data_IF_383943700241
#
_entry.id   IF_383943700241
#
_cell.length_a   1.000
_cell.length_b   1.000
_cell.length_c   1.000
_cell.angle_alpha   90.00
_cell.angle_beta   90.00
_cell.angle_gamma   90.00
#
_symmetry.space_group_name_H-M   'P 1'
#
loop_
_entity.id
_entity.type
_entity.pdbx_description
1 polymer ?
#
# COMPACT_ATOMS: atom_id res chain seq x y z
N UNK A 1 35.74 -20.83 10.60
CA UNK A 1 36.33 -19.19 10.65
C UNK A 1 34.66 -18.85 11.40
N UNK A 2 34.86 -18.08 12.35
CA UNK A 2 33.55 -18.22 13.09
C UNK A 2 33.21 -16.31 12.83
N UNK A 3 32.02 -16.45 12.19
CA UNK A 3 31.05 -15.32 12.30
C UNK A 3 30.48 -14.98 13.46
N UNK A 4 30.41 -13.93 14.04
CA UNK A 4 30.23 -13.35 15.66
C UNK A 4 28.73 -12.67 15.14
N UNK A 5 27.63 -13.24 15.87
CA UNK A 5 26.52 -12.76 15.65
C UNK A 5 26.55 -11.27 16.27
N UNK A 6 26.17 -10.16 16.15
CA UNK A 6 26.41 -9.18 16.68
C UNK A 6 24.73 -8.95 16.71
N UNK A 7 24.61 -9.07 18.29
CA UNK A 7 22.87 -8.83 18.28
C UNK A 7 22.81 -7.31 18.88
N UNK A 8 22.29 -6.51 18.33
CA UNK A 8 21.96 -5.16 18.82
C UNK A 8 20.92 -5.28 19.94
N UNK A 9 21.57 -5.07 21.34
CA UNK A 9 19.81 -4.05 22.20
C UNK A 9 19.62 -3.17 22.02
N UNK A 10 18.45 -3.05 21.40
CA UNK A 10 18.35 -1.26 21.82
C UNK A 10 17.80 -1.49 23.43
N UNK A 11 18.26 -0.67 23.80
CA UNK A 11 17.97 -0.22 25.39
C UNK A 11 17.10 1.24 24.90
N UNK A 12 15.93 1.08 25.33
CA UNK A 12 14.32 2.03 24.99
C UNK A 12 15.12 2.66 26.28
N UNK A 13 15.79 4.00 26.48
CA UNK A 13 15.85 4.90 27.74
C UNK A 13 14.68 5.57 27.83
N UNK A 14 13.56 5.06 28.51
CA UNK A 14 12.45 5.80 29.27
C UNK A 14 12.86 7.00 29.72
N UNK A 15 12.83 8.29 29.54
CA UNK A 15 13.29 9.27 30.51
C UNK A 15 12.35 9.82 31.14
N UNK A 16 12.36 9.07 32.54
CA UNK A 16 11.41 9.52 33.17
C UNK A 16 12.38 11.10 34.04
N UNK A 17 11.36 12.10 33.53
CA UNK A 17 11.62 13.37 34.10
C UNK A 17 11.34 13.43 35.45
N UNK A 18 12.18 12.81 36.09
CA UNK A 18 11.98 13.06 37.94
C UNK A 18 12.55 14.74 38.01
N UNK A 19 10.81 15.47 37.78
CA UNK A 19 10.78 16.90 38.60
C UNK A 19 11.75 16.89 40.06
N UNK A 20 12.76 17.06 40.45
CA UNK A 20 13.58 17.15 41.89
C UNK A 20 12.62 18.58 42.09
N UNK A 21 12.13 18.57 42.88
CA UNK A 21 11.80 19.41 43.67
C UNK A 21 13.21 19.61 44.92
N UNK A 22 14.08 20.74 44.18
CA UNK A 22 15.09 21.45 45.19
C UNK A 22 14.13 21.97 46.52
N UNK A 23 14.57 21.41 47.40
CA UNK A 23 14.38 21.94 49.03
C UNK A 23 15.53 22.88 48.92
N UNK A 24 15.11 24.44 48.79
CA UNK A 24 16.32 25.27 49.47
C UNK A 24 15.68 25.50 50.99
N UNK A 25 16.79 24.91 51.19
CA UNK A 25 16.85 25.33 53.33
C UNK A 25 17.35 26.68 53.38
N UNK A 26 16.38 27.91 53.32
CA UNK A 26 17.49 28.66 53.94
C UNK A 26 17.26 29.12 55.05
N UNK A 27 17.57 28.52 56.27
CA UNK A 27 17.41 28.83 57.60
C UNK A 27 17.27 30.51 57.95
N UNK A 28 16.64 30.91 57.67
CA UNK A 28 15.93 32.84 58.23
C UNK A 28 15.75 32.48 59.86
N UNK A 29 16.17 33.00 60.34
CA UNK A 29 15.61 33.24 61.88
C UNK A 29 14.57 34.06 61.85
N UNK A 30 13.46 33.64 62.11
CA UNK A 30 12.04 34.42 62.15
C UNK A 30 12.10 35.11 63.52
N UNK A 31 12.08 36.37 63.74
CA UNK A 31 11.83 36.76 65.55
C UNK A 31 10.67 37.76 64.18
N UNK A 32 9.41 37.36 64.90
CA UNK A 32 8.00 38.32 65.30
C UNK A 32 6.96 37.50 64.34
N UNK A 33 6.58 37.17 65.02
CA UNK A 33 5.10 36.54 64.93
C UNK A 33 4.29 37.39 63.75
N UNK A 34 4.51 37.12 62.46
CA UNK A 34 3.05 36.69 61.82
C UNK A 34 2.92 35.78 61.34
N UNK A 35 1.23 35.34 61.50
CA UNK A 35 0.35 33.95 60.65
C UNK A 35 1.23 33.70 59.84
N UNK A 36 1.47 32.30 59.63
CA UNK A 36 1.62 31.22 58.64
C UNK A 36 0.84 31.71 57.34
N UNK A 37 0.86 31.84 55.87
CA UNK A 37 0.43 32.02 55.16
C UNK A 37 -0.55 30.83 55.08
N UNK A 38 -1.83 30.86 55.28
CA UNK A 38 -2.74 29.80 54.29
C UNK A 38 -2.78 30.15 53.58
N UNK A 39 -1.96 29.77 52.31
CA UNK A 39 -2.25 29.95 51.14
C UNK A 39 -3.02 28.80 50.68
N UNK A 40 -4.26 28.90 49.94
CA UNK A 40 -5.21 27.51 49.60
C UNK A 40 -4.17 27.02 48.28
N UNK A 41 -3.43 26.16 48.23
CA UNK A 41 -2.79 25.11 47.34
C UNK A 41 -3.13 23.86 47.47
N UNK A 42 -2.91 23.20 45.43
CA UNK A 42 -3.25 22.06 45.37
C UNK A 42 -1.64 21.56 44.33
N UNK A 43 -1.38 20.43 45.01
CA UNK A 43 -0.10 19.98 44.28
C UNK A 43 -0.30 19.71 42.88
N UNK A 44 -1.44 19.59 42.41
CA UNK A 44 -1.41 19.68 40.83
C UNK A 44 -2.47 20.56 40.28
N UNK A 45 -2.31 20.56 39.25
CA UNK A 45 -3.53 20.97 38.31
C UNK A 45 -3.73 19.89 37.13
N UNK A 46 -3.80 19.03 36.69
CA UNK A 46 -3.74 18.08 36.09
C UNK A 46 -3.57 16.26 36.56
N UNK A 47 -4.11 15.30 35.98
CA UNK A 47 -3.51 14.33 36.65
C UNK A 47 -3.67 13.53 35.22
N UNK A 48 -2.87 12.76 34.80
CA UNK A 48 -3.21 11.61 33.55
C UNK A 48 -3.03 9.94 33.80
N UNK A 49 -3.90 9.41 33.89
CA UNK A 49 -4.25 7.43 34.06
C UNK A 49 -3.98 6.90 32.73
N UNK A 50 -3.53 6.06 32.83
CA UNK A 50 -3.47 4.97 31.73
C UNK A 50 -4.69 4.24 31.59
N UNK A 51 -4.75 3.51 30.30
CA UNK A 51 -5.96 2.79 30.76
C UNK A 51 -6.42 1.74 31.28
N UNK A 52 -5.25 1.27 32.04
CA UNK A 52 -5.61 0.22 33.28
C UNK A 52 -5.87 1.60 34.47
N UNK A 53 -5.94 1.99 34.28
CA UNK A 53 -5.96 3.42 35.94
C UNK A 53 -5.04 3.07 36.72
N UNK A 54 -5.36 3.07 37.89
CA UNK A 54 -4.37 3.03 38.66
C UNK A 54 -4.76 4.11 39.74
N UNK A 55 -3.51 4.40 40.91
CA UNK A 55 -3.74 5.68 41.86
C UNK A 55 -3.27 6.73 41.71
N UNK A 56 -2.94 7.45 42.60
CA UNK A 56 -1.85 8.60 42.28
C UNK A 56 -2.14 9.54 43.63
N UNK A 57 -1.32 10.75 44.20
CA UNK A 57 -1.80 10.97 45.48
C UNK A 57 -1.88 12.62 44.87
N UNK A 58 -2.66 13.18 45.57
CA UNK A 58 -2.97 14.84 45.85
C UNK A 58 -2.75 15.24 47.06
N UNK A 59 -2.39 16.31 47.12
CA UNK A 59 -1.71 17.27 48.74
C UNK A 59 -2.45 18.28 48.72
N UNK A 60 -3.03 18.96 49.27
CA UNK A 60 -3.69 19.89 49.89
C UNK A 60 -3.55 20.80 50.98
N UNK A 61 -3.02 21.97 50.57
CA UNK A 61 -2.58 22.78 51.61
C UNK A 61 -3.78 24.13 51.47
N UNK A 62 -4.04 23.89 52.74
CA UNK A 62 -5.47 24.87 53.56
C UNK A 62 -5.29 24.87 55.16
N UNK A 63 -5.68 25.85 55.24
CA UNK A 63 -5.97 26.62 57.08
C UNK A 63 -7.89 25.50 57.23
N UNK A 64 -8.44 25.41 56.47
CA UNK A 64 -9.31 24.79 56.56
C UNK A 64 -9.48 23.34 55.94
N UNK A 65 -10.18 22.70 56.82
CA UNK A 65 -10.22 21.03 56.12
C UNK A 65 -11.26 20.97 54.61
N UNK A 66 -10.07 20.64 53.81
CA UNK A 66 -10.60 20.92 52.32
C UNK A 66 -11.71 19.92 52.01
N UNK A 67 -12.62 19.58 51.09
CA UNK A 67 -13.37 18.93 50.76
C UNK A 67 -13.18 18.65 49.15
N UNK A 68 -12.59 17.22 48.55
CA UNK A 68 -12.70 17.05 47.41
C UNK A 68 -13.39 16.29 46.46
N UNK A 69 -14.31 16.44 45.72
CA UNK A 69 -14.92 15.57 45.24
C UNK A 69 -14.82 15.34 43.43
N UNK A 70 -15.56 14.43 42.90
CA UNK A 70 -16.03 14.27 41.34
C UNK A 70 -17.09 13.75 41.11
N UNK A 71 -17.98 13.79 40.26
CA UNK A 71 -18.93 13.53 39.48
C UNK A 71 -18.56 12.23 38.97
N UNK A 72 -17.51 12.16 38.33
CA UNK A 72 -16.84 10.68 37.49
C UNK A 72 -16.82 9.33 38.29
N UNK A 73 -18.04 8.55 37.67
CA UNK A 73 -17.90 7.70 38.13
C UNK A 73 -16.92 6.52 38.21
N UNK A 74 -16.23 6.83 37.58
CA UNK A 74 -14.89 6.06 37.77
C UNK A 74 -13.52 6.78 38.08
N UNK A 75 -13.62 7.92 39.19
CA UNK A 75 -12.79 7.79 39.89
C UNK A 75 -13.45 8.51 41.36
N UNK A 76 -12.67 7.28 42.31
CA UNK A 76 -12.70 7.45 43.45
C UNK A 76 -11.42 8.36 43.99
N UNK A 77 -12.36 9.42 45.31
CA UNK A 77 -11.15 10.23 46.03
C UNK A 77 -11.63 9.74 47.75
N UNK A 78 -10.27 9.20 48.27
CA UNK A 78 -10.15 9.20 49.64
C UNK A 78 -9.43 9.71 50.41
N UNK A 79 -9.50 10.10 51.37
CA UNK A 79 -8.66 10.92 52.44
C UNK A 79 -7.65 10.04 52.89
N UNK A 80 -7.00 10.00 53.22
CA UNK A 80 -5.47 9.28 53.69
C UNK A 80 -5.24 10.03 55.16
N UNK A 81 -5.08 8.86 56.07
CA UNK A 81 -5.12 9.18 57.17
C UNK A 81 -3.47 9.93 58.19
N UNK A 82 -3.28 10.93 58.34
CA UNK A 82 -1.97 11.37 58.92
C UNK A 82 -1.86 13.02 58.66
N UNK A 83 -2.72 13.46 57.68
CA UNK A 83 -2.77 15.26 57.43
C UNK A 83 -2.50 15.94 58.69
N UNK A 84 -1.31 16.95 58.13
CA UNK A 84 -1.42 18.03 59.26
C UNK A 84 -2.21 18.62 59.02
N UNK A 85 -2.05 19.71 60.11
CA UNK A 85 -3.43 20.70 60.38
C UNK A 85 -3.50 21.69 58.89
N UNK A 86 -2.60 21.70 58.22
CA UNK A 86 -2.50 22.56 57.26
C UNK A 86 -2.44 21.85 56.01
N UNK A 87 -2.04 20.31 56.01
CA UNK A 87 -1.71 19.65 54.74
C UNK A 87 -2.59 18.25 54.31
N UNK A 88 -3.62 18.40 53.74
CA UNK A 88 -4.45 17.03 54.00
C UNK A 88 -3.91 16.29 52.51
N UNK A 89 -3.81 15.06 52.71
CA UNK A 89 -3.36 14.53 51.53
C UNK A 89 -4.65 12.96 51.76
N UNK A 90 -4.69 13.28 49.78
CA UNK A 90 -6.06 12.41 48.87
C UNK A 90 -5.52 11.47 48.38
N UNK A 91 -5.84 10.15 48.39
CA UNK A 91 -5.78 9.30 47.12
C UNK A 91 -6.44 9.25 46.18
N UNK A 92 -6.03 9.39 44.83
CA UNK A 92 -6.94 9.38 43.96
C UNK A 92 -6.75 8.16 43.28
N UNK A 93 -8.38 7.52 42.90
CA UNK A 93 -8.09 6.29 42.23
C UNK A 93 -8.95 5.95 40.75
N UNK A 94 -8.21 6.06 39.57
CA UNK A 94 -9.06 5.46 38.88
C UNK A 94 -9.38 4.01 38.19
N UNK A 95 -10.75 3.76 38.08
CA UNK A 95 -10.63 2.40 37.48
C UNK A 95 -10.60 2.11 35.68
N UNK A 96 -9.71 1.31 35.61
CA UNK A 96 -9.83 0.90 33.67
C UNK A 96 -10.50 1.57 33.52
N UNK A 97 -10.06 1.63 32.21
CA UNK A 97 -11.12 2.34 30.92
C UNK A 97 -10.83 1.28 29.85
N UNK A 98 -12.01 0.51 29.66
CA UNK A 98 -12.52 -0.08 28.64
C UNK A 98 -13.34 0.06 27.27
N UNK A 99 -13.83 1.64 27.29
CA UNK A 99 -13.97 2.36 26.53
C UNK A 99 -13.02 2.28 25.07
N UNK A 100 -13.33 2.62 24.09
CA UNK A 100 -12.29 2.71 22.70
C UNK A 100 -12.13 4.41 22.68
N UNK A 101 -12.65 5.29 23.40
CA UNK A 101 -12.38 6.52 23.90
C UNK A 101 -11.76 6.98 25.28
N UNK A 102 -10.77 7.96 24.86
CA UNK A 102 -10.33 8.65 26.62
C UNK A 102 -11.37 9.33 26.53
N UNK A 103 -11.26 9.95 28.34
CA UNK A 103 -12.17 9.93 29.45
C UNK A 103 -11.47 11.34 29.90
N UNK A 104 -11.87 12.06 30.20
CA UNK A 104 -11.64 13.28 31.29
C UNK A 104 -12.73 13.38 31.94
N UNK A 105 -12.18 13.93 33.29
CA UNK A 105 -13.41 14.23 34.39
C UNK A 105 -12.42 15.64 35.18
N UNK A 106 -13.41 15.97 35.68
CA UNK A 106 -13.02 17.54 36.91
C UNK A 106 -13.21 16.61 38.78
N UNK A 107 -11.50 17.05 39.20
CA UNK A 107 -12.44 16.86 40.56
C UNK A 107 -12.10 18.07 41.17
N UNK A 108 -12.85 18.51 41.92
CA UNK A 108 -12.85 20.18 42.73
C UNK A 108 -12.28 20.03 43.65
N UNK A 109 -11.69 21.19 44.27
CA UNK A 109 -11.04 20.59 45.43
C UNK A 109 -11.31 22.33 46.13
N UNK A 110 -12.46 21.98 47.23
CA UNK A 110 -12.67 23.50 48.00
C UNK A 110 -12.33 23.42 49.57
N UNK A 111 -11.81 24.99 49.81
CA UNK A 111 -11.30 25.26 51.10
C UNK A 111 -12.02 26.50 51.69
N UNK A 112 -13.32 26.46 52.60
CA UNK A 112 -13.83 27.65 52.89
C UNK A 112 -14.96 28.14 51.64
N UNK A 113 -14.30 29.26 51.25
CA UNK A 113 -14.80 30.13 49.81
C UNK A 113 -14.10 29.57 48.48
N UNK A 114 -12.99 29.27 48.63
CA UNK A 114 -12.01 29.11 48.07
C UNK A 114 -12.22 27.51 47.20
N UNK A 115 -11.88 27.89 45.48
CA UNK A 115 -12.11 26.72 45.18
C UNK A 115 -11.04 26.42 43.78
N UNK A 116 -10.72 25.39 43.81
CA UNK A 116 -10.15 24.90 42.22
C UNK A 116 -10.12 23.45 42.03
N UNK A 117 -9.74 23.26 40.53
CA UNK A 117 -10.31 22.27 39.72
C UNK A 117 -8.98 21.43 39.52
N UNK A 118 -8.80 20.40 39.10
CA UNK A 118 -7.95 19.30 38.72
C UNK A 118 -8.65 18.69 37.57
N UNK A 119 -7.97 18.87 35.92
CA UNK A 119 -8.79 18.00 35.38
C UNK A 119 -7.95 16.85 35.46
N UNK A 120 -8.53 15.73 35.16
CA UNK A 120 -8.00 14.10 35.04
C UNK A 120 -8.44 13.59 33.98
N UNK A 121 -7.66 12.73 33.21
CA UNK A 121 -7.47 12.35 31.73
C UNK A 121 -7.20 11.01 31.90
N UNK A 122 -7.42 10.26 31.12
CA UNK A 122 -7.48 8.66 31.44
C UNK A 122 -7.42 8.15 29.65
N UNK A 123 -6.49 7.61 29.05
CA UNK A 123 -6.16 6.85 27.63
C UNK A 123 -7.53 5.65 28.04
N UNK A 124 -7.90 5.18 26.70
CA UNK A 124 -9.04 4.83 26.49
C UNK A 124 -8.08 2.97 26.05
N UNK A 125 -8.68 1.92 25.68
CA UNK A 125 -8.59 0.89 25.30
C UNK A 125 -7.19 1.15 23.86
N UNK A 126 -6.49 0.24 23.53
CA UNK A 126 -5.71 0.08 22.39
C UNK A 126 -6.46 0.20 21.20
N UNK A 127 -6.50 0.79 20.57
CA UNK A 127 -7.50 1.12 19.15
C UNK A 127 -7.07 1.68 18.27
N UNK A 128 -7.20 1.35 16.90
CA UNK A 128 -6.83 1.96 15.45
C UNK A 128 -8.75 2.15 14.86
N UNK A 129 -8.64 3.16 14.25
CA UNK A 129 -9.83 3.37 13.63
C UNK A 129 -9.90 4.20 12.24
N UNK A 130 -9.91 3.80 11.36
CA UNK A 130 -10.05 4.82 9.83
C UNK A 130 -11.19 5.79 9.84
N UNK A 131 -11.46 7.02 10.45
CA UNK A 131 -12.16 8.46 10.24
C UNK A 131 -12.43 8.84 8.94
N UNK A 132 -11.35 8.88 8.29
CA UNK A 132 -11.80 9.39 6.39
C UNK A 132 -12.51 8.20 5.68
N UNK A 133 -13.21 7.20 6.18
CA UNK A 133 -13.73 6.23 5.26
C UNK A 133 -13.14 5.17 4.86
N UNK A 134 -13.55 3.94 4.63
CA UNK A 134 -12.42 2.62 4.26
C UNK A 134 -12.48 2.39 2.70
N UNK A 135 -13.09 3.30 1.54
CA UNK A 135 -12.82 3.35 0.15
C UNK A 135 -12.55 4.82 -0.19
N UNK A 136 -11.66 4.83 -1.24
CA UNK A 136 -11.49 6.42 -2.05
C UNK A 136 -11.59 5.57 -3.30
N UNK A 137 -12.36 6.91 -4.27
CA UNK A 137 -11.98 6.53 -5.66
C UNK A 137 -10.88 8.04 -6.19
N UNK A 138 -10.87 8.16 -7.02
CA UNK A 138 -9.44 8.33 -7.87
C UNK A 138 -9.27 8.66 -9.01
N UNK A 139 -9.91 9.60 -9.64
CA UNK A 139 -10.20 9.97 -11.49
C UNK A 139 -8.89 9.36 -12.06
N UNK A 140 -8.71 8.64 -13.23
CA UNK A 140 -7.33 8.61 -14.06
C UNK A 140 -6.39 9.42 -13.97
N UNK A 141 -6.64 9.84 -14.05
CA UNK A 141 -5.68 11.52 -13.82
C UNK A 141 -5.06 11.42 -12.78
N UNK A 142 -5.05 10.48 -11.55
CA UNK A 142 -4.45 10.20 -10.69
C UNK A 142 -5.16 11.96 -9.46
N UNK A 143 -4.06 11.66 -8.50
CA UNK A 143 -4.33 13.12 -7.81
C UNK A 143 -3.95 12.84 -6.23
N UNK A 144 -4.46 13.16 -5.02
CA UNK A 144 -3.87 13.18 -3.82
C UNK A 144 -5.66 12.45 -3.01
N UNK A 145 -5.06 11.98 -2.12
CA UNK A 145 -6.15 11.22 -1.01
C UNK A 145 -5.53 11.39 0.34
N UNK A 146 -6.51 11.72 0.93
CA UNK A 146 -6.41 12.34 2.61
C UNK A 146 -6.67 10.92 3.49
N UNK A 147 -6.16 10.33 3.85
CA UNK A 147 -6.47 9.23 5.15
C UNK A 147 -6.30 9.65 6.31
N UNK A 148 -7.33 9.42 7.11
CA UNK A 148 -7.50 9.76 8.88
C UNK A 148 -7.79 8.99 9.20
N UNK A 149 -6.95 9.02 10.24
CA UNK A 149 -7.43 7.84 11.25
C UNK A 149 -7.05 7.96 13.10
N UNK A 150 -7.25 7.67 13.58
CA UNK A 150 -7.43 7.39 15.41
C UNK A 150 -6.42 6.72 15.88
N UNK A 151 -5.63 6.58 16.44
CA UNK A 151 -4.57 5.51 17.11
C UNK A 151 -4.00 5.90 18.60
N UNK A 152 -4.07 5.47 19.39
CA UNK A 152 -3.89 5.77 20.40
C UNK A 152 -2.32 4.36 21.28
N UNK A 153 -2.09 4.44 20.09
CA UNK A 153 -0.41 3.33 19.98
C UNK A 153 0.19 3.40 18.62
N UNK A 154 1.12 3.13 19.12
CA UNK A 154 2.41 3.01 17.66
C UNK A 154 1.55 2.16 16.63
N UNK A 155 1.37 2.29 15.55
CA UNK A 155 1.58 1.41 14.25
C UNK A 155 1.91 1.40 13.29
N UNK A 156 1.74 0.67 12.22
CA UNK A 156 2.35 0.63 11.02
C UNK A 156 1.50 0.57 9.78
N UNK A 157 2.30 1.25 8.52
CA UNK A 157 1.77 0.91 7.70
C UNK A 157 2.41 0.11 5.85
N UNK A 158 1.27 -0.29 5.44
CA UNK A 158 1.81 -0.71 4.05
C UNK A 158 1.48 -0.55 3.37
N UNK A 159 1.76 -0.26 1.96
CA UNK A 159 0.95 0.13 0.54
C UNK A 159 1.03 -0.74 -0.46
N UNK A 160 0.20 -1.17 -0.43
CA UNK A 160 0.35 -2.53 -1.79
C UNK A 160 1.30 -2.30 -3.45
N UNK A 161 1.01 -0.78 -3.70
CA UNK A 161 1.39 -0.36 -5.03
C UNK A 161 2.12 0.44 -5.04
N UNK A 162 3.26 0.31 -6.17
CA UNK A 162 4.10 2.02 -6.21
C UNK A 162 3.62 2.99 -6.62
N UNK A 163 1.92 2.96 -7.19
CA UNK A 163 1.08 3.77 -7.82
C UNK A 163 0.97 5.07 -6.74
N UNK A 164 0.67 4.35 -5.16
CA UNK A 164 0.61 4.89 -4.43
C UNK A 164 1.71 5.01 -3.38
N UNK A 165 1.58 6.55 -3.54
CA UNK A 165 3.12 6.77 -2.39
C UNK A 165 2.09 8.07 -1.25
N UNK A 166 3.40 7.95 -0.19
CA UNK A 166 2.68 8.56 1.15
C UNK A 166 3.72 10.41 0.73
N UNK A 167 3.13 11.22 0.92
CA UNK A 167 3.41 12.66 1.11
C UNK A 167 3.80 13.00 2.13
N UNK A 168 4.97 13.02 3.01
CA UNK A 168 5.27 13.13 4.11
C UNK A 168 5.03 14.56 4.95
N UNK A 169 4.20 14.79 5.95
CA UNK A 169 4.09 16.22 6.68
C UNK A 169 4.32 16.01 7.72
N UNK A 170 5.25 16.83 8.80
CA UNK A 170 4.90 17.08 10.14
C UNK A 170 3.61 16.96 10.99
N UNK A 171 2.73 16.80 11.77
CA UNK A 171 1.94 17.12 12.75
C UNK A 171 2.26 16.37 13.61
N UNK A 172 2.08 17.16 14.74
CA UNK A 172 1.64 16.61 16.06
C UNK A 172 0.41 16.26 16.93
N UNK A 173 0.19 15.03 17.32
CA UNK A 173 -0.43 14.56 18.05
C UNK A 173 -2.06 14.28 18.03
N UNK A 174 -2.37 13.11 18.08
CA UNK A 174 -3.88 12.31 18.61
C UNK A 174 -4.89 11.62 16.87
N UNK A 175 -4.49 12.85 16.09
CA UNK A 175 -5.86 12.59 15.16
C UNK A 175 -4.44 12.19 13.89
N UNK A 176 -4.05 11.48 13.26
CA UNK A 176 -3.20 10.96 12.03
C UNK A 176 -3.70 11.53 10.85
N UNK A 177 -2.86 12.23 10.18
CA UNK A 177 -3.07 12.83 8.75
C UNK A 177 -2.17 11.88 7.90
N UNK A 178 -2.32 10.84 6.76
CA UNK A 178 -1.87 10.71 5.70
C UNK A 178 -2.35 11.18 4.78
N UNK A 179 -1.37 11.95 3.89
CA UNK A 179 -1.35 12.18 2.46
C UNK A 179 -0.60 11.12 1.51
N UNK A 180 -1.54 10.83 0.74
CA UNK A 180 -1.10 10.02 -0.30
C UNK A 180 -1.04 10.63 -1.68
N UNK A 181 -0.42 10.36 -2.64
CA UNK A 181 0.01 10.92 -3.97
C UNK A 181 -0.18 9.74 -5.10
N UNK A 182 -1.60 9.59 -5.54
CA UNK A 182 -1.69 8.55 -6.52
C UNK A 182 -1.56 9.21 -7.82
N UNK A 183 -0.24 8.06 -8.51
CA UNK A 183 0.06 8.80 -9.97
C UNK A 183 -1.10 8.38 -11.02
N UNK A 184 -0.66 9.34 -12.32
CA UNK A 184 -1.97 9.16 -13.23
C UNK A 184 -2.35 7.06 -13.24
N UNK A 185 -3.34 6.89 -13.97
CA UNK A 185 -3.53 5.54 -14.72
C UNK A 185 -3.76 5.90 -16.32
N UNK A 186 -2.46 5.12 -16.98
CA UNK A 186 -2.94 5.50 -18.77
C UNK A 186 -3.33 4.25 -18.84
N UNK A 187 -3.57 3.38 -18.08
CA UNK A 187 -4.35 1.45 -18.48
C UNK A 187 -5.39 1.11 -17.67
N UNK A 188 -5.98 -0.12 -17.65
CA UNK A 188 -7.07 -0.15 -17.12
C UNK A 188 -7.54 0.01 -15.72
N UNK A 189 -8.43 0.10 -14.91
CA UNK A 189 -8.94 0.67 -14.01
C UNK A 189 -8.08 -0.19 -12.78
N UNK A 190 -7.68 0.29 -11.37
CA UNK A 190 -6.84 -0.72 -10.79
C UNK A 190 -6.98 0.04 -9.24
N UNK A 191 -6.59 -0.82 -8.23
CA UNK A 191 -6.89 -0.58 -6.80
C UNK A 191 -5.48 -1.12 -6.43
N UNK A 192 -5.74 -0.52 -5.23
CA UNK A 192 -4.29 -0.07 -3.87
C UNK A 192 -5.31 -0.37 -2.80
N UNK A 193 -4.56 -1.10 -1.68
CA UNK A 193 -4.67 -1.04 -0.24
C UNK A 193 -3.44 -0.70 0.23
N UNK A 194 -4.22 0.42 1.03
CA UNK A 194 -3.31 0.91 2.41
C UNK A 194 -3.86 -0.10 3.68
N UNK A 195 -2.71 -0.71 4.22
CA UNK A 195 -2.84 -1.07 5.74
C UNK A 195 -2.43 -0.63 6.65
N UNK A 196 -3.13 -0.17 8.08
CA UNK A 196 -2.52 -0.02 9.28
C UNK A 196 -2.60 -0.90 10.60
N UNK A 197 -1.52 -1.40 10.75
CA UNK A 197 -1.40 -2.37 11.92
C UNK A 197 -0.70 -2.13 13.24
N UNK A 198 -1.64 -1.94 14.06
CA UNK A 198 -0.88 -1.45 15.50
C UNK A 198 -0.73 -3.26 16.22
N UNK A 199 0.71 -3.29 16.99
CA UNK A 199 0.22 -4.42 17.54
C UNK A 199 0.29 -4.19 18.89
N UNK A 200 -1.02 -4.96 19.60
CA UNK A 200 -1.53 -4.73 21.12
C UNK A 200 -0.59 -5.65 22.28
N UNK A 201 -0.65 -6.80 21.41
CA UNK A 201 0.57 -7.93 22.37
C UNK A 201 1.10 -8.69 21.03
N UNK A 202 2.17 -9.64 21.96
CA UNK A 202 2.69 -10.53 21.24
C UNK A 202 2.24 -11.67 20.04
N UNK A 203 0.78 -11.48 20.41
CA UNK A 203 0.00 -12.50 19.55
C UNK A 203 -1.09 -12.12 19.22
N UNK A 204 -1.24 -10.52 19.65
CA UNK A 204 -2.23 -10.05 18.82
C UNK A 204 -2.32 -8.31 17.94
N UNK A 205 -2.80 -8.57 16.98
CA UNK A 205 -2.40 -6.84 16.16
C UNK A 205 -3.92 -6.52 15.74
N UNK A 206 -4.20 -5.01 16.14
CA UNK A 206 -5.35 -4.11 14.76
C UNK A 206 -5.12 -4.43 13.67
N UNK A 207 -5.51 -4.29 12.69
CA UNK A 207 -5.13 -4.05 11.41
C UNK A 207 -6.43 -3.04 10.87
N UNK A 208 -6.24 -2.27 10.35
CA UNK A 208 -7.41 -1.53 9.78
C UNK A 208 -6.84 -0.66 8.48
N UNK A 209 -7.84 -0.95 7.08
CA UNK A 209 -7.46 -1.02 6.00
C UNK A 209 -8.53 0.15 5.21
N UNK A 210 -7.44 0.90 4.37
CA UNK A 210 -8.38 1.97 3.22
C UNK A 210 -7.50 1.44 1.57
N UNK A 211 -9.05 1.18 1.04
CA UNK A 211 -8.82 0.94 -0.46
C UNK A 211 -9.14 2.10 -1.36
N UNK A 212 -7.96 2.09 -2.04
CA UNK A 212 -8.12 3.50 -3.18
C UNK A 212 -8.65 2.77 -4.56
N UNK A 213 -9.77 3.04 -5.23
CA UNK A 213 -9.85 2.62 -6.79
C UNK A 213 -9.52 3.77 -8.05
N UNK A 214 -8.37 3.54 -8.93
CA UNK A 214 -8.65 4.16 -9.60
C UNK A 214 -9.16 3.97 -11.09
N UNK A 215 -9.65 5.25 -11.37
CA UNK A 215 -10.76 4.71 -12.61
C UNK A 215 -9.96 4.21 -13.96
N UNK A 216 -9.91 3.53 -14.95
CA UNK A 216 -9.41 3.78 -16.53
C UNK A 216 -8.68 5.04 -16.81
N UNK A 217 -7.79 4.88 -17.39
CA UNK A 217 -6.92 6.06 -18.12
C UNK A 217 -7.39 5.96 -19.66
N UNK A 218 -7.25 6.75 -20.19
CA UNK A 218 -7.36 7.08 -21.88
C UNK A 218 -6.05 7.69 -22.21
N UNK A 219 -4.96 7.35 -23.17
CA UNK A 219 -4.25 8.34 -23.74
C UNK A 219 -4.41 8.97 -24.92
N UNK A 220 -4.10 10.29 -24.49
CA UNK A 220 -4.18 10.86 -25.69
C UNK A 220 -2.87 11.06 -26.69
N UNK A 221 -2.90 9.74 -27.62
CA UNK A 221 -2.00 9.79 -28.30
C UNK A 221 -2.10 10.72 -29.52
N UNK A 222 -1.14 10.87 -30.21
CA UNK A 222 -0.95 11.70 -31.82
C UNK A 222 -0.75 10.22 -33.03
N UNK A 223 -2.45 10.45 -32.88
CA UNK A 223 -2.72 9.31 -34.34
C UNK A 223 -2.62 9.85 -35.90
N UNK A 224 -1.85 10.92 -35.74
CA UNK A 224 -1.74 11.84 -37.24
C UNK A 224 -0.27 11.15 -37.50
N UNK A 225 0.21 10.89 -36.53
CA UNK A 225 1.62 10.34 -37.09
C UNK A 225 1.56 8.78 -38.38
N UNK A 226 2.44 9.10 -39.43
CA UNK A 226 2.53 7.77 -39.99
C UNK A 226 3.15 6.59 -39.40
N UNK A 227 3.00 5.55 -40.07
CA UNK A 227 3.69 4.16 -39.71
C UNK A 227 5.55 4.06 -39.95
N UNK A 228 5.83 5.40 -40.88
CA UNK A 228 7.25 5.56 -41.18
C UNK A 228 7.26 7.05 -40.23
N UNK A 229 7.13 7.51 -39.74
CA UNK A 229 7.20 8.34 -38.42
C UNK A 229 7.16 7.73 -37.76
N UNK A 230 6.81 6.86 -37.02
CA UNK A 230 6.54 6.43 -35.58
C UNK A 230 7.97 4.99 -36.30
N UNK A 231 8.31 4.58 -37.01
CA UNK A 231 9.34 3.82 -37.22
C UNK A 231 10.43 4.36 -37.15
N UNK A 232 10.93 5.51 -37.30
CA UNK A 232 12.13 6.88 -37.33
C UNK A 232 12.08 6.62 -35.87
N UNK A 233 10.95 6.73 -34.54
CA UNK A 233 11.06 7.16 -33.15
C UNK A 233 11.37 6.36 -32.64
N UNK A 234 11.36 4.73 -33.32
CA UNK A 234 11.46 3.69 -32.46
C UNK A 234 12.95 3.17 -32.38
N UNK A 235 13.97 3.61 -33.38
CA UNK A 235 15.30 3.28 -33.25
C UNK A 235 16.38 3.89 -32.15
N UNK A 236 17.14 2.87 -31.57
CA UNK A 236 17.11 1.70 -31.62
C UNK A 236 15.95 0.87 -30.50
N UNK A 237 15.79 -0.11 -30.78
CA UNK A 237 14.87 -0.85 -30.00
C UNK A 237 15.87 -2.12 -28.76
N UNK A 238 15.34 -2.87 -28.53
CA UNK A 238 15.61 -3.37 -27.03
C UNK A 238 14.47 -4.79 -27.17
N UNK A 239 14.96 -6.11 -27.32
CA UNK A 239 13.88 -7.11 -27.13
C UNK A 239 14.25 -7.58 -25.50
N UNK A 240 12.81 -7.60 -25.11
CA UNK A 240 12.69 -8.52 -23.79
C UNK A 240 11.88 -10.03 -23.78
N UNK A 241 12.81 -10.53 -24.20
CA UNK A 241 13.19 -12.11 -24.41
C UNK A 241 13.18 -13.22 -23.45
N UNK A 242 12.76 -14.25 -23.42
CA UNK A 242 12.58 -15.27 -22.65
C UNK A 242 12.09 -14.83 -21.26
N UNK A 243 10.76 -13.84 -21.26
CA UNK A 243 10.12 -13.64 -20.52
C UNK A 243 8.62 -14.06 -20.93
N UNK A 244 7.65 -12.77 -20.95
CA UNK A 244 6.52 -13.51 -21.38
C UNK A 244 6.04 -14.11 -22.49
N UNK A 245 7.20 -14.91 -22.87
CA UNK A 245 7.01 -16.36 -23.88
C UNK A 245 7.21 -17.29 -22.98
N UNK A 246 8.00 -17.13 -22.14
CA UNK A 246 8.59 -18.45 -21.59
C UNK A 246 7.50 -19.42 -21.57
N UNK A 247 7.95 -20.68 -20.90
CA UNK A 247 7.15 -21.88 -20.67
C UNK A 247 7.71 -22.87 -20.33
N UNK A 248 7.58 -24.05 -19.67
CA UNK A 248 7.63 -25.52 -19.37
C UNK A 248 7.45 -26.37 -19.86
N UNK A 249 8.07 -26.56 -20.96
CA UNK A 249 7.52 -27.89 -21.59
C UNK A 249 7.73 -29.50 -21.54
N UNK A 250 8.20 -29.63 -19.85
CA UNK A 250 7.85 -30.32 -19.02
C UNK A 250 6.65 -30.77 -18.51
N UNK A 251 5.88 -29.95 -18.49
CA UNK A 251 4.72 -29.60 -17.42
C UNK A 251 3.32 -29.50 -18.70
N UNK A 252 3.59 -29.88 -20.25
CA UNK A 252 2.93 -29.49 -21.25
C UNK A 252 2.32 -28.33 -21.27
N UNK A 253 3.16 -27.09 -20.46
CA UNK A 253 2.42 -25.45 -20.86
C UNK A 253 1.20 -25.72 -19.86
N UNK A 254 0.56 -26.67 -18.86
CA UNK A 254 -0.39 -26.31 -17.81
C UNK A 254 0.24 -25.59 -16.77
N UNK A 255 -1.20 -24.88 -16.95
CA UNK A 255 -1.01 -24.12 -15.60
C UNK A 255 -0.22 -23.28 -15.09
N UNK A 256 0.67 -22.48 -16.02
CA UNK A 256 1.90 -21.94 -16.16
C UNK A 256 1.41 -20.59 -15.39
N UNK A 257 0.66 -19.87 -15.85
CA UNK A 257 0.20 -18.58 -14.97
C UNK A 257 0.99 -17.35 -14.83
N UNK A 258 1.39 -16.56 -13.96
CA UNK A 258 2.48 -15.66 -13.61
C UNK A 258 3.45 -16.01 -13.63
N UNK A 259 3.67 -17.15 -13.12
CA UNK A 259 4.64 -18.08 -12.67
C UNK A 259 5.82 -18.04 -14.12
N UNK A 260 5.25 -18.39 -15.27
CA UNK A 260 5.89 -18.71 -16.27
C UNK A 260 7.08 -17.69 -16.94
N UNK A 261 6.83 -16.35 -16.35
CA UNK A 261 7.78 -15.26 -16.18
C UNK A 261 8.90 -15.64 -16.17
N UNK A 262 9.30 -16.37 -15.41
CA UNK A 262 10.55 -17.03 -14.61
C UNK A 262 11.25 -18.46 -14.88
N UNK A 263 10.39 -19.06 -16.28
CA UNK A 263 11.16 -20.21 -16.62
C UNK A 263 12.57 -20.47 -17.11
N UNK A 264 12.54 -19.52 -18.46
CA UNK A 264 13.59 -19.47 -18.58
C UNK A 264 14.90 -18.56 -18.16
N UNK A 265 14.60 -17.45 -17.29
CA UNK A 265 15.60 -16.40 -16.18
C UNK A 265 14.64 -17.16 -14.94
N UNK A 266 15.42 -16.25 -14.33
CA UNK A 266 15.34 -16.22 -12.62
C UNK A 266 14.63 -14.92 -11.78
N UNK A 267 15.00 -13.96 -12.91
CA UNK A 267 14.19 -12.82 -12.32
C UNK A 267 12.89 -12.00 -13.18
N UNK A 268 11.73 -11.53 -12.74
CA UNK A 268 10.62 -10.96 -13.09
C UNK A 268 11.43 -9.33 -13.40
N UNK A 269 10.83 -9.02 -14.83
CA UNK A 269 10.96 -7.58 -15.29
C UNK A 269 10.37 -6.93 -13.84
N UNK A 270 11.35 -5.82 -13.84
CA UNK A 270 10.65 -4.99 -13.24
C UNK A 270 11.09 -3.34 -13.84
N UNK A 271 10.17 -2.17 -13.19
CA UNK A 271 10.35 -0.99 -13.66
C UNK A 271 12.23 -0.46 -13.66
N UNK A 272 12.72 -0.72 -12.41
CA UNK A 272 14.41 -0.47 -12.56
C UNK A 272 15.07 -0.83 -14.15
N UNK A 273 14.43 -2.44 -14.13
CA UNK A 273 15.14 -2.64 -15.80
C UNK A 273 14.83 -2.07 -16.59
N UNK A 274 13.67 -1.49 -16.95
CA UNK A 274 13.14 -1.19 -18.10
C UNK A 274 13.53 0.65 -17.81
N UNK A 275 14.05 1.23 -16.94
CA UNK A 275 14.52 2.31 -16.48
C UNK A 275 15.79 2.54 -17.37
N UNK A 276 16.67 1.71 -16.59
CA UNK A 276 17.78 0.92 -17.04
C UNK A 276 17.67 0.85 -18.82
N UNK A 277 17.34 0.21 -19.55
CA UNK A 277 16.68 0.42 -20.79
C UNK A 277 16.48 1.46 -21.53
N UNK A 278 16.00 2.69 -21.14
CA UNK A 278 15.62 3.89 -21.32
C UNK A 278 17.03 4.54 -21.08
N UNK A 279 17.62 4.66 -20.08
CA UNK A 279 18.57 5.41 -19.96
C UNK A 279 19.93 4.83 -20.67
N UNK A 280 20.03 3.35 -21.08
CA UNK A 280 20.83 2.94 -22.04
C UNK A 280 20.84 3.62 -23.68
N UNK A 281 19.85 4.43 -23.86
CA UNK A 281 19.32 4.93 -25.31
C UNK A 281 18.34 4.71 -26.10
N UNK A 282 17.53 3.25 -25.63
CA UNK A 282 17.06 2.19 -26.28
C UNK A 282 15.78 3.47 -26.69
N UNK A 283 14.90 3.41 -27.48
CA UNK A 283 13.10 4.30 -28.10
C UNK A 283 12.52 2.72 -27.73
N UNK A 284 12.72 1.59 -27.69
CA UNK A 284 11.06 1.02 -27.91
C UNK A 284 11.69 -0.49 -27.06
N UNK A 285 10.72 -1.20 -27.54
CA UNK A 285 10.45 -2.13 -26.24
C UNK A 285 9.97 -3.60 -27.18
N UNK A 286 10.36 -4.43 -27.84
CA UNK A 286 9.50 -5.73 -28.04
C UNK A 286 9.38 -6.79 -26.98
N UNK A 287 8.27 -7.06 -26.51
CA UNK A 287 7.75 -8.00 -25.59
C UNK A 287 7.12 -9.10 -26.07
N UNK A 288 7.62 -10.22 -26.32
CA UNK A 288 7.53 -11.19 -26.81
C UNK A 288 6.11 -12.06 -25.99
N UNK A 289 4.99 -12.37 -26.37
CA UNK A 289 4.10 -12.82 -25.57
C UNK A 289 3.65 -14.12 -25.60
N UNK A 290 3.52 -15.39 -24.66
CA UNK A 290 2.94 -15.98 -25.12
C UNK A 290 0.86 -15.84 -24.82
N UNK A 291 0.05 -16.36 -25.10
CA UNK A 291 -1.43 -16.27 -24.82
C UNK A 291 -2.25 -17.09 -24.42
N UNK A 292 -1.66 -18.19 -25.32
CA UNK A 292 -2.64 -19.84 -25.19
C UNK A 292 -2.04 -20.97 -24.42
N UNK A 293 -0.49 -20.90 -24.84
CA UNK A 293 0.50 -21.25 -24.25
C UNK A 293 0.28 -21.56 -22.56
N UNK A 294 -0.47 -22.46 -21.54
CA UNK A 294 -0.77 -22.49 -19.98
C UNK A 294 -1.56 -21.18 -19.75
N UNK A 295 -2.15 -20.31 -20.77
CA UNK A 295 -2.53 -19.13 -20.08
C UNK A 295 -4.12 -18.89 -20.22
N UNK A 296 -4.67 -19.73 -21.03
CA UNK A 296 -6.15 -20.22 -21.26
C UNK A 296 -6.87 -20.72 -20.32
N UNK A 297 -7.99 -20.31 -19.16
CA UNK A 297 -8.84 -20.58 -18.25
C UNK A 297 -10.21 -21.21 -18.71
N UNK A 298 -10.66 -20.88 -19.91
CA UNK A 298 -11.54 -21.73 -20.51
C UNK A 298 -11.19 -21.78 -21.90
N UNK A 299 -11.14 -23.26 -22.25
CA UNK A 299 -10.68 -23.57 -23.78
C UNK A 299 -11.44 -22.83 -24.85
N UNK A 300 -13.32 -23.36 -24.45
CA UNK A 300 -14.24 -23.47 -25.35
C UNK A 300 -14.10 -21.42 -25.96
N UNK A 301 -14.13 -20.93 -25.30
CA UNK A 301 -14.17 -19.89 -24.83
C UNK A 301 -12.57 -19.10 -25.31
N UNK A 302 -11.88 -19.99 -25.12
CA UNK A 302 -10.35 -18.89 -25.23
C UNK A 302 -9.98 -17.63 -24.62
N UNK A 303 -10.69 -18.41 -23.24
CA UNK A 303 -10.38 -17.08 -22.54
C UNK A 303 -8.96 -16.95 -21.50
N UNK A 304 -8.32 -15.61 -21.74
CA UNK A 304 -6.77 -15.63 -21.30
C UNK A 304 -7.35 -15.41 -20.04
N UNK A 305 -6.10 -15.52 -18.97
CA UNK A 305 -6.14 -15.68 -17.35
C UNK A 305 -5.53 -14.23 -17.53
N UNK A 306 -6.69 -13.44 -16.69
CA UNK A 306 -6.83 -12.66 -16.05
C UNK A 306 -5.54 -11.79 -15.24
N UNK A 307 -4.70 -12.70 -14.55
CA UNK A 307 -3.50 -12.04 -13.58
C UNK A 307 -2.42 -12.22 -15.04
N UNK A 308 -2.29 -13.37 -15.85
CA UNK A 308 -1.55 -12.75 -16.94
C UNK A 308 -2.00 -11.48 -17.87
N UNK A 309 -2.64 -11.37 -18.16
CA UNK A 309 -3.16 -10.09 -19.11
C UNK A 309 -2.83 -9.35 -18.00
N UNK A 310 -3.34 -9.12 -16.77
CA UNK A 310 -2.88 -8.24 -16.12
C UNK A 310 -1.29 -7.81 -15.73
N UNK A 311 -0.54 -8.88 -15.96
CA UNK A 311 0.90 -8.70 -15.46
C UNK A 311 1.54 -8.21 -16.86
N UNK A 312 1.06 -8.59 -18.07
CA UNK A 312 1.52 -8.46 -19.06
C UNK A 312 1.30 -6.93 -19.30
N UNK A 313 0.36 -6.02 -19.11
CA UNK A 313 -0.23 -4.85 -18.65
C UNK A 313 0.59 -4.15 -17.77
N UNK A 314 1.04 -4.23 -16.79
CA UNK A 314 2.21 -4.02 -16.19
C UNK A 314 3.30 -3.88 -16.58
N UNK A 315 3.90 -4.65 -17.60
CA UNK A 315 5.09 -4.79 -18.17
C UNK A 315 5.15 -3.80 -19.24
N UNK A 316 4.06 -3.44 -19.72
CA UNK A 316 3.70 -2.16 -21.23
C UNK A 316 3.73 -1.35 -20.09
N UNK A 317 3.18 -0.86 -19.19
CA UNK A 317 3.23 0.30 -18.39
C UNK A 317 4.13 0.75 -17.87
N UNK A 318 5.76 0.05 -17.51
CA UNK A 318 7.16 0.15 -17.14
C UNK A 318 7.75 1.48 -18.30
N UNK A 319 6.90 0.11 -19.78
CA UNK A 319 7.89 0.97 -20.73
C UNK A 319 6.87 2.23 -21.10
N UNK A 320 5.42 2.04 -20.86
CA UNK A 320 5.28 3.83 -21.65
C UNK A 320 4.98 4.93 -20.34
N UNK A 321 5.47 4.24 -19.14
CA UNK A 321 6.06 5.69 -18.33
C UNK A 321 7.43 5.89 -18.64
N UNK A 322 8.05 5.37 -19.43
CA UNK A 322 9.65 5.56 -19.61
C UNK A 322 9.45 6.09 -20.80
N UNK A 323 8.46 6.48 -21.77
CA UNK A 323 8.27 6.93 -23.28
C UNK A 323 8.92 5.87 -24.12
N UNK A 324 8.77 5.02 -23.95
CA UNK A 324 8.96 3.88 -24.72
C UNK A 324 8.12 4.11 -26.24
N UNK A 325 8.43 3.16 -26.81
CA UNK A 325 7.46 2.41 -28.12
C UNK A 325 7.11 0.98 -27.58
N UNK A 326 6.29 0.40 -27.74
CA UNK A 326 6.11 -1.12 -27.11
C UNK A 326 5.72 -1.60 -28.18
N UNK A 327 5.97 -3.14 -28.80
CA UNK A 327 5.40 -4.23 -29.90
C UNK A 327 5.01 -5.03 -28.38
N UNK A 328 3.84 -5.54 -28.49
CA UNK A 328 3.20 -6.84 -28.26
C UNK A 328 3.17 -7.46 -29.30
N UNK A 329 3.57 -9.24 -29.45
CA UNK A 329 2.89 -9.95 -30.19
C UNK A 329 2.36 -11.12 -29.60
N UNK A 330 2.07 -12.21 -30.62
CA UNK A 330 1.81 -13.27 -30.59
C UNK A 330 3.00 -14.28 -30.26
N UNK A 331 4.16 -14.91 -29.81
CA UNK A 331 5.44 -15.38 -29.71
C UNK A 331 5.35 -17.03 -29.40
N UNK A 332 5.58 -17.48 -30.45
CA UNK A 332 5.33 -19.25 -30.56
C UNK A 332 4.39 -19.66 -29.93
N UNK A 333 4.20 -19.31 -28.63
CA UNK A 333 3.11 -19.46 -27.99
C UNK A 333 2.21 -21.32 -28.37
N UNK A 334 3.12 -22.25 -28.36
CA UNK A 334 3.51 -23.58 -28.34
C UNK A 334 2.58 -24.20 -30.17
N UNK A 335 2.89 -23.06 -30.97
CA UNK A 335 2.94 -23.31 -32.49
C UNK A 335 1.82 -23.62 -32.94
N UNK A 336 0.78 -22.85 -32.42
CA UNK A 336 -0.97 -23.62 -32.47
C UNK A 336 -0.87 -22.50 -33.56
N UNK A 337 0.02 -21.71 -34.18
CA UNK A 337 -0.75 -20.94 -35.83
C UNK A 337 0.45 -20.74 -36.17
N UNK A 338 1.97 -20.55 -35.68
CA UNK A 338 3.33 -20.72 -36.43
C UNK A 338 3.43 -21.71 -37.20
N UNK A 339 2.70 -23.36 -36.55
CA UNK A 339 3.18 -24.13 -37.18
C UNK A 339 1.97 -24.96 -38.00
N UNK A 340 1.02 -25.37 -36.46
CA UNK A 340 0.31 -26.26 -36.67
C UNK A 340 -1.03 -25.58 -37.75
N UNK A 341 -0.84 -24.44 -37.83
CA UNK A 341 -2.39 -23.43 -38.67
C UNK A 341 -1.90 -23.27 -39.74
N UNK A 342 -0.30 -23.80 -40.19
CA UNK A 342 -0.17 -23.70 -41.36
C UNK A 342 0.31 -25.43 -41.97
N UNK A 343 -0.06 -26.39 -41.76
CA UNK A 343 -0.45 -27.50 -42.50
C UNK A 343 -1.74 -28.03 -43.26
N UNK A 344 -1.21 -28.91 -44.12
CA UNK A 344 -2.73 -29.36 -44.94
C UNK A 344 -3.82 -30.16 -44.07
N UNK A 345 -3.08 -30.29 -42.85
CA UNK A 345 -4.43 -31.12 -42.05
C UNK A 345 -5.05 -30.06 -41.29
N UNK A 346 -4.59 -28.56 -41.35
CA UNK A 346 -5.33 -27.51 -40.66
C UNK A 346 -6.88 -27.33 -40.90
N UNK A 347 -7.73 -27.16 -39.76
CA UNK A 347 -9.41 -26.52 -39.93
C UNK A 347 -8.92 -24.69 -39.46
N UNK A 348 -8.99 -24.51 -40.86
CA UNK A 348 -8.65 -22.84 -41.37
C UNK A 348 -9.66 -21.98 -40.33
N UNK A 349 -10.33 -22.67 -40.77
CA UNK A 349 -11.87 -21.73 -40.20
C UNK A 349 -12.12 -21.81 -38.69
N UNK A 350 -11.34 -22.60 -38.29
CA UNK A 350 -11.46 -23.13 -36.08
C UNK A 350 -10.31 -22.12 -35.91
N UNK A 351 -9.03 -22.32 -36.82
CA UNK A 351 -7.96 -21.22 -36.39
C UNK A 351 -8.34 -19.82 -36.45
N UNK A 352 -8.75 -19.52 -37.29
CA UNK A 352 -9.25 -17.93 -37.97
C UNK A 352 -10.18 -18.08 -36.32
N UNK A 353 -11.50 -18.61 -36.16
CA UNK A 353 -11.94 -18.24 -34.92
C UNK A 353 -11.22 -18.42 -34.04
N UNK A 354 -10.57 -19.25 -33.24
CA UNK A 354 -9.85 -19.33 -32.37
C UNK A 354 -8.64 -17.41 -32.56
N UNK A 355 -7.75 -16.90 -33.41
CA UNK A 355 -7.03 -15.90 -33.80
C UNK A 355 -8.26 -14.82 -33.14
N UNK A 356 -9.26 -14.66 -34.18
CA UNK A 356 -10.26 -13.31 -33.46
C UNK A 356 -10.63 -13.36 -31.83
N UNK A 357 -11.07 -14.87 -31.26
CA UNK A 357 -11.09 -14.69 -30.05
C UNK A 357 -9.64 -14.56 -28.75
N UNK A 358 -8.67 -14.84 -29.19
CA UNK A 358 -7.76 -13.99 -28.92
C UNK A 358 -7.04 -12.68 -28.92
N UNK A 359 -6.97 -11.98 -30.39
CA UNK A 359 -6.62 -10.79 -30.15
C UNK A 359 -7.88 -10.06 -30.42
N UNK A 360 -9.47 -10.36 -29.64
CA UNK A 360 -10.29 -9.65 -29.45
C UNK A 360 -10.18 -9.19 -27.75
N UNK A 361 -9.89 -10.21 -27.12
CA UNK A 361 -9.86 -10.24 -25.56
C UNK A 361 -8.10 -8.69 -25.44
N UNK A 362 -7.10 -9.21 -26.57
CA UNK A 362 -6.20 -8.57 -26.10
C UNK A 362 -6.36 -6.71 -26.44
N UNK A 363 -6.79 -6.90 -27.69
CA UNK A 363 -7.10 -5.33 -28.52
C UNK A 363 -8.07 -4.53 -27.30
N UNK A 364 -9.34 -5.29 -27.30
CA UNK A 364 -9.99 -4.67 -25.55
C UNK A 364 -9.04 -4.86 -24.76
N UNK A 365 -8.28 -5.34 -24.16
CA UNK A 365 -7.59 -4.80 -22.77
C UNK A 365 -6.94 -3.88 -23.19
N UNK A 366 -5.81 -3.53 -24.06
CA UNK A 366 -5.34 -2.39 -24.14
C UNK A 366 -5.86 -1.59 -25.24
N UNK A 367 -6.68 -1.10 -25.81
CA UNK A 367 -7.71 -0.35 -25.85
C UNK A 367 -7.30 1.24 -25.94
N UNK A 368 -7.46 1.48 -25.05
CA UNK A 368 -6.96 3.03 -24.00
C UNK A 368 -5.13 3.43 -24.47
N UNK A 369 -4.40 2.60 -25.21
CA UNK A 369 -2.94 2.68 -24.88
C UNK A 369 -3.14 3.89 -26.21
N UNK A 370 -1.95 4.55 -26.69
CA UNK A 370 -1.88 5.19 -27.84
C UNK A 370 -0.93 4.73 -28.38
N UNK A 371 -0.60 5.12 -29.73
CA UNK A 371 0.37 4.83 -30.82
C UNK A 371 1.57 4.74 -30.84
N UNK A 372 1.83 4.68 -29.09
CA UNK A 372 3.30 3.89 -28.51
C UNK A 372 2.77 2.67 -28.29
N UNK A 373 1.71 1.94 -28.58
CA UNK A 373 1.48 0.28 -28.25
C UNK A 373 1.50 0.03 -29.86
N UNK A 374 2.08 -1.46 -30.50
CA UNK A 374 1.69 -1.67 -31.49
C UNK A 374 1.68 -3.26 -30.99
N UNK A 375 0.65 -3.81 -31.84
CA UNK A 375 0.10 -4.78 -31.88
C UNK A 375 0.65 -5.86 -32.91
N UNK A 376 1.51 -6.90 -33.26
CA UNK A 376 1.95 -7.98 -34.04
C UNK A 376 1.02 -9.04 -34.07
N UNK A 377 1.02 -9.78 -34.90
CA UNK A 377 -0.24 -10.98 -35.01
C UNK A 377 0.01 -12.24 -34.96
N UNK A 378 1.10 -12.27 -35.86
CA UNK A 378 2.63 -13.76 -35.31
C UNK A 378 3.72 -12.93 -35.19
N UNK A 379 4.53 -14.13 -34.98
CA UNK A 379 6.11 -13.92 -34.44
C UNK A 379 7.07 -14.56 -36.11
N UNK A 380 6.66 -15.85 -36.07
CA UNK A 380 8.26 -16.59 -37.07
C UNK A 380 6.87 -17.74 -37.82
N UNK A 381 5.91 -17.33 -38.63
CA UNK A 381 4.71 -18.47 -39.44
C UNK A 381 5.74 -18.61 -40.11
N UNK A 382 5.64 -20.28 -39.93
CA UNK A 382 6.43 -21.49 -40.99
C UNK A 382 7.93 -21.94 -40.32
N UNK A 383 8.27 -21.19 -39.50
CA UNK A 383 9.57 -21.66 -38.82
C UNK A 383 9.60 -22.20 -37.31
N UNK A 384 10.14 -23.30 -36.82
CA UNK A 384 10.34 -23.76 -35.70
C UNK A 384 9.42 -25.00 -35.67
N UNK A 385 9.91 -25.83 -34.61
CA UNK A 385 9.35 -26.48 -33.44
C UNK A 385 8.46 -27.51 -33.84
N UNK A 386 7.96 -27.75 -34.99
CA UNK A 386 7.22 -28.98 -35.74
C UNK A 386 8.01 -29.87 -36.82
N UNK A 387 7.24 -30.35 -37.41
CA UNK A 387 7.61 -31.21 -38.78
C UNK A 387 7.54 -30.33 -39.75
N UNK A 388 9.00 -29.50 -40.46
CA UNK A 388 8.76 -28.81 -41.47
C UNK A 388 8.52 -29.60 -42.84
N UNK A 389 8.30 -30.36 -42.86
CA UNK A 389 7.58 -31.81 -44.20
C UNK A 389 5.97 -31.54 -44.13
N UNK A 390 5.36 -30.83 -42.94
CA UNK A 390 3.89 -31.13 -42.56
C UNK A 390 3.59 -30.26 -42.75
N UNK A 391 4.67 -28.62 -43.61
CA UNK A 391 4.13 -27.35 -43.85
C UNK A 391 3.49 -27.44 -45.10
N UNK A 392 2.36 -26.58 -45.60
CA UNK A 392 2.09 -25.94 -46.67
C UNK A 392 3.22 -26.01 -47.92
N UNK A 393 2.97 -25.93 -49.07
CA UNK A 393 4.08 -25.44 -50.43
C UNK A 393 4.69 -24.13 -50.12
N UNK A 394 5.50 -23.54 -50.73
CA UNK A 394 5.50 -21.38 -50.35
C UNK A 394 4.36 -21.04 -50.95
N UNK A 395 3.81 -20.89 -52.30
CA UNK A 395 2.42 -20.59 -52.65
C UNK A 395 1.25 -20.32 -51.53
N UNK A 396 1.02 -21.86 -50.97
CA UNK A 396 -0.60 -22.14 -50.44
C UNK A 396 0.13 -21.31 -48.62
N UNK A 397 1.36 -21.63 -48.37
CA UNK A 397 1.83 -21.00 -46.80
C UNK A 397 1.65 -19.60 -47.28
N UNK A 398 1.97 -18.78 -47.78
CA UNK A 398 1.86 -17.38 -48.08
C UNK A 398 0.83 -16.92 -48.32
N UNK A 399 -0.37 -17.52 -48.74
CA UNK A 399 -1.89 -17.47 -48.84
C UNK A 399 -2.30 -17.22 -47.39
N UNK A 400 -1.68 -18.74 -46.84
CA UNK A 400 -2.39 -18.74 -45.20
C UNK A 400 -1.77 -18.22 -44.50
N UNK A 401 -0.57 -17.87 -44.45
CA UNK A 401 0.31 -16.30 -43.68
C UNK A 401 -1.07 -15.46 -43.99
N UNK A 402 -1.13 -14.91 -45.24
CA UNK A 402 -1.85 -13.84 -45.49
C UNK A 402 -3.67 -13.77 -44.96
N UNK A 403 -4.11 -14.90 -44.92
CA UNK A 403 -5.18 -14.93 -44.69
C UNK A 403 -5.77 -14.80 -42.98
N UNK A 404 -4.60 -15.59 -42.25
CA UNK A 404 -4.42 -14.69 -40.89
C UNK A 404 -4.13 -13.64 -40.23
N UNK A 405 -3.34 -12.74 -41.67
CA UNK A 405 -3.13 -11.53 -40.76
C UNK A 405 -4.17 -10.49 -40.95
N UNK A 406 -5.23 -10.94 -42.27
CA UNK A 406 -6.01 -10.48 -42.69
C UNK A 406 -7.28 -10.70 -41.12
N UNK A 407 -7.36 -11.42 -41.09
CA UNK A 407 -8.04 -12.22 -40.00
C UNK A 407 -7.53 -11.33 -38.49
N UNK A 408 -6.40 -10.97 -38.36
CA UNK A 408 -5.81 -10.30 -37.11
C UNK A 408 -5.85 -9.14 -36.96
N UNK A 409 -6.07 -8.38 -38.71
CA UNK A 409 -6.39 -6.97 -39.11
C UNK A 409 -7.62 -6.46 -38.74
N UNK A 410 -8.53 -7.34 -38.99
CA UNK A 410 -10.07 -7.02 -38.85
C UNK A 410 -10.51 -7.43 -37.13
#
# INVERSE_FOLDING_TARGET
MNMKKITILSFLIMAFAMVSFSACSNEDTIEGGEGLSTDFVVSRSDMAFTKNGGETDLYVKAAQVPTVSTEAAWLAVTPVAGSSSITHHFLIKAEANTANDDRSATITVAAGSDTKTITVSQNSTEGLLISSGKTMNVGAAGGQVTVTLKANASYSQVISNDWVSEITSRANMVEYTHNYSVAANISNARSATISYTMVVNDSTSITEAVTINQEQGTTTGDMSKTAMDIAALMYPGWNLGNTMEAGNAANNWKNAGIGSETFWQSAKTTQQLIDLVKASGFKSVRIPCSWVMGHITDAEACTIDADWLARVHEVVDYCIKNDLYVIINQHWDGGWIEHDGLTAATDVDATKAKLTKIWTQIANSFKNYDERLIFAGMNEPGVGGGDANALLGTADLANRIAEYEQTFIE
#
